data_IF_001241829137
#
_entry.id   IF_001241829137
#
_cell.length_a   1.000
_cell.length_b   1.000
_cell.length_c   1.000
_cell.angle_alpha   90.00
_cell.angle_beta   90.00
_cell.angle_gamma   90.00
#
_symmetry.space_group_name_H-M   'P 1'
#
loop_
_entity.id
_entity.type
_entity.pdbx_description
1 polymer ?
#
# COMPACT_ATOMS: atom_id res chain seq x y z
N UNK A 1 -7.33 3.30 -4.59
CA UNK A 1 -7.46 4.39 -5.11
C UNK A 1 -6.05 4.42 -5.83
N UNK A 2 -6.28 4.88 -7.01
CA UNK A 2 -5.06 5.15 -8.20
C UNK A 2 -4.80 6.90 -8.22
N UNK A 3 -3.83 6.91 -7.89
CA UNK A 3 -3.40 8.51 -7.95
C UNK A 3 -3.24 8.95 -9.41
N UNK A 4 -4.17 10.12 -9.84
CA UNK A 4 -3.85 10.80 -11.35
C UNK A 4 -4.01 12.17 -11.25
N UNK A 5 -2.82 12.65 -11.91
CA UNK A 5 -3.00 14.11 -12.38
C UNK A 5 -3.89 14.11 -13.76
N UNK A 6 -4.41 12.95 -14.35
CA UNK A 6 -5.09 13.24 -15.91
C UNK A 6 -6.27 14.00 -15.38
N UNK A 7 -6.62 14.43 -16.82
CA UNK A 7 -8.13 15.40 -16.94
C UNK A 7 -9.24 14.02 -17.77
N UNK A 8 -9.53 13.59 -16.36
CA UNK A 8 -10.72 12.49 -16.64
C UNK A 8 -11.55 12.72 -16.41
N UNK A 9 -13.10 12.34 -17.05
CA UNK A 9 -14.59 12.24 -16.13
C UNK A 9 -15.31 11.63 -15.34
N UNK A 10 -14.14 10.58 -15.02
CA UNK A 10 -14.75 9.43 -14.07
C UNK A 10 -13.48 9.66 -12.95
N UNK A 11 -12.59 10.98 -13.19
CA UNK A 11 -11.62 11.11 -11.81
C UNK A 11 -12.35 11.25 -10.60
N UNK A 12 -12.02 10.92 -9.59
CA UNK A 12 -13.07 11.42 -8.30
C UNK A 12 -12.20 11.59 -7.66
N UNK A 13 -12.40 12.34 -6.23
CA UNK A 13 -12.38 12.76 -5.34
C UNK A 13 -12.84 12.22 -3.82
N UNK A 14 -12.21 11.82 -2.82
CA UNK A 14 -12.29 10.81 -1.96
C UNK A 14 -12.05 12.18 -0.69
N UNK A 15 -12.82 12.51 -0.14
CA UNK A 15 -12.86 13.61 0.94
C UNK A 15 -12.82 13.02 2.10
N UNK A 16 -13.51 11.56 2.61
CA UNK A 16 -13.50 11.36 4.05
C UNK A 16 -12.39 9.77 3.96
N UNK A 17 -11.09 9.74 3.39
CA UNK A 17 -10.55 8.89 4.14
C UNK A 17 -9.31 9.36 4.74
N UNK A 18 -8.72 8.65 5.55
CA UNK A 18 -6.92 8.67 5.54
C UNK A 18 -6.08 8.19 4.45
N UNK A 19 -6.51 8.17 3.26
CA UNK A 19 -5.72 7.89 2.16
C UNK A 19 -4.55 8.53 2.10
N UNK A 20 -3.28 8.79 1.43
CA UNK A 20 -2.12 9.62 1.08
C UNK A 20 -2.82 10.56 -0.15
N UNK A 21 -3.94 9.72 -1.11
CA UNK A 21 -4.28 10.76 -2.19
C UNK A 21 -5.87 10.64 -2.26
N UNK A 22 -6.21 12.16 -2.54
CA UNK A 22 -7.45 12.51 -2.64
C UNK A 22 -7.69 12.51 -3.75
N UNK A 23 -7.42 12.69 -5.07
CA UNK A 23 -7.91 13.00 -6.29
C UNK A 23 -7.15 11.77 -7.40
N UNK A 24 -7.62 10.81 -7.78
CA UNK A 24 -7.64 9.27 -8.54
C UNK A 24 -8.59 8.72 -9.12
N UNK A 25 -8.64 7.64 -9.75
CA UNK A 25 -9.09 6.58 -10.43
C UNK A 25 -9.62 5.51 -9.25
N UNK A 26 -10.46 5.77 -9.11
CA UNK A 26 -11.22 4.71 -8.37
C UNK A 26 -11.34 3.19 -8.90
N UNK A 27 -10.84 1.84 -8.06
CA UNK A 27 -11.05 0.81 -8.37
C UNK A 27 -11.70 -0.26 -7.36
N UNK A 28 -12.90 -0.74 -8.11
CA UNK A 28 -13.06 -2.51 -7.06
C UNK A 28 -12.48 -3.24 -6.40
N UNK A 29 -11.36 -3.66 -5.72
CA UNK A 29 -10.41 -4.88 -6.28
C UNK A 29 -11.42 -5.87 -4.92
N UNK A 30 -11.24 -7.10 -5.76
CA UNK A 30 -11.15 -8.63 -5.10
C UNK A 30 -10.08 -9.01 -4.75
N UNK A 31 -9.68 -9.45 -3.50
CA UNK A 31 -8.28 -10.01 -3.24
C UNK A 31 -8.56 -10.61 -1.80
N UNK A 32 -7.52 -11.57 -2.27
CA UNK A 32 -7.49 -12.78 -0.71
C UNK A 32 -6.96 -12.29 0.27
N UNK A 33 -7.06 -12.77 1.58
CA UNK A 33 -6.53 -12.71 2.29
C UNK A 33 -5.27 -12.39 2.68
N UNK A 34 -3.97 -13.16 1.62
CA UNK A 34 -2.83 -12.57 1.81
C UNK A 34 -2.46 -11.13 0.93
N UNK A 35 -3.52 -10.60 0.36
CA UNK A 35 -3.63 -9.33 -0.31
C UNK A 35 -3.34 -9.78 -2.25
N UNK A 36 -3.01 -11.15 -2.29
CA UNK A 36 -3.48 -11.64 -3.52
C UNK A 36 -4.56 -10.96 -4.54
N UNK A 37 -4.36 -9.88 -5.74
CA UNK A 37 -5.70 -9.13 -6.61
C UNK A 37 -6.06 -10.34 -7.37
N UNK A 38 -7.70 -10.44 -6.84
CA UNK A 38 -7.94 -11.12 -7.88
C UNK A 38 -8.72 -11.09 -8.96
N UNK A 39 -9.71 -9.89 -9.51
CA UNK A 39 -10.19 -9.51 -10.05
C UNK A 39 -10.49 -7.79 -9.84
N UNK A 40 -10.89 -7.42 -10.61
CA UNK A 40 -10.89 -5.75 -10.54
C UNK A 40 -12.22 -4.77 -11.30
N UNK A 41 -12.14 -4.02 -10.68
CA UNK A 41 -13.47 -2.93 -12.27
C UNK A 41 -13.84 -1.60 -11.42
N UNK A 42 -12.97 -0.94 -12.86
CA UNK A 42 -13.03 0.89 -12.52
C UNK A 42 -14.55 1.14 -12.48
N UNK A 43 -14.66 2.19 -11.68
CA UNK A 43 -15.31 2.92 -11.56
C UNK A 43 -14.86 4.29 -12.18
N UNK A 44 -16.19 3.86 -13.62
CA UNK A 44 -16.23 4.84 -14.61
C UNK A 44 -17.59 5.81 -13.92
N UNK A 45 -18.05 5.52 -12.88
CA UNK A 45 -18.70 6.84 -12.30
C UNK A 45 -20.07 6.85 -12.72
N UNK A 46 -20.24 6.49 -14.42
CA UNK A 46 -21.83 6.98 -15.19
C UNK A 46 -22.11 5.65 -14.94
N UNK A 47 -22.15 4.25 -14.97
CA UNK A 47 -22.72 2.76 -15.03
C UNK A 47 -24.15 3.32 -14.89
N UNK A 48 -24.72 3.19 -15.97
CA UNK A 48 -26.24 2.68 -15.86
C UNK A 48 -26.60 1.54 -15.04
N UNK A 49 -27.23 1.15 -13.65
CA UNK A 49 -27.26 0.46 -12.71
C UNK A 49 -27.68 -0.80 -14.00
N UNK A 50 -27.03 -1.89 -14.30
CA UNK A 50 -27.64 -2.85 -15.45
C UNK A 50 -28.45 -3.45 -14.69
N UNK A 51 -29.00 -4.18 -13.49
CA UNK A 51 -29.60 -4.60 -12.99
C UNK A 51 -31.18 -4.28 -12.22
N UNK A 52 -30.99 -2.87 -11.73
CA UNK A 52 -31.45 -1.82 -10.99
C UNK A 52 -31.35 -1.78 -9.65
N UNK A 53 -30.54 -2.78 -8.96
CA UNK A 53 -30.04 -2.86 -7.42
C UNK A 53 -29.27 -1.99 -6.89
N UNK A 54 -28.43 -1.03 -7.34
CA UNK A 54 -27.21 -0.42 -7.41
C UNK A 54 -25.78 -0.22 -7.27
N UNK A 55 -24.84 0.22 -7.15
CA UNK A 55 -23.74 0.05 -7.62
C UNK A 55 -23.32 -1.04 -7.02
N UNK A 56 -22.80 -1.22 -5.41
CA UNK A 56 -22.46 -2.22 -4.81
C UNK A 56 -23.06 -3.21 -5.01
N UNK A 57 -24.24 -3.92 -5.21
CA UNK A 57 -24.97 -5.16 -5.51
C UNK A 57 -24.35 -5.48 -7.35
N UNK A 58 -24.13 -4.47 -8.56
CA UNK A 58 -23.88 -4.82 -9.35
C UNK A 58 -21.92 -4.89 -9.38
N UNK A 59 -21.52 -4.46 -8.66
CA UNK A 59 -19.81 -4.60 -8.25
C UNK A 59 -19.66 -6.14 -7.83
N UNK A 60 -19.91 -6.46 -7.08
CA UNK A 60 -20.45 -7.71 -6.01
C UNK A 60 -20.32 -8.88 -6.72
N UNK A 61 -21.19 -8.83 -7.25
CA UNK A 61 -21.82 -9.56 -8.57
C UNK A 61 -21.15 -9.99 -9.82
N UNK A 62 -20.50 -8.88 -10.05
CA UNK A 62 -19.42 -9.28 -11.14
C UNK A 62 -17.87 -9.59 -10.67
N UNK A 63 -17.84 -9.31 -9.61
CA UNK A 63 -16.57 -9.58 -9.15
C UNK A 63 -16.29 -11.12 -8.49
N UNK A 64 -17.61 -11.62 -8.11
CA UNK A 64 -18.01 -12.90 -7.44
C UNK A 64 -18.64 -14.25 -8.47
N UNK A 65 -17.83 -14.78 -8.37
CA UNK A 65 -18.20 -16.27 -9.23
C UNK A 65 -19.72 -16.55 -8.15
N UNK A 66 -20.63 -16.10 -9.02
CA UNK A 66 -22.39 -16.48 -8.33
C UNK A 66 -22.55 -17.88 -7.87
N UNK A 67 -21.44 -18.96 -8.23
CA UNK A 67 -21.39 -20.68 -7.78
C UNK A 67 -21.00 -20.02 -6.26
N UNK A 68 -20.26 -19.61 -5.53
CA UNK A 68 -20.02 -19.30 -4.11
C UNK A 68 -21.43 -18.31 -3.82
N UNK A 69 -22.41 -17.67 -4.41
CA UNK A 69 -23.45 -16.92 -3.67
C UNK A 69 -24.55 -18.25 -3.25
N UNK A 70 -24.47 -18.62 -2.00
CA UNK A 70 -25.77 -19.48 -1.25
C UNK A 70 -26.94 -18.66 -1.32
N UNK A 71 -28.13 -19.68 -1.75
CA UNK A 71 -29.55 -18.90 -1.11
C UNK A 71 -30.19 -19.88 -0.41
N UNK A 72 -29.35 -19.37 0.93
CA UNK A 72 -29.48 -19.61 2.11
C UNK A 72 -30.68 -18.21 2.82
N UNK A 73 -31.02 -18.93 3.90
CA UNK A 73 -31.79 -18.24 4.72
C UNK A 73 -30.52 -16.75 5.44
N UNK A 74 -30.63 -15.58 5.13
CA UNK A 74 -29.92 -14.52 5.71
C UNK A 74 -30.40 -14.65 7.24
N UNK A 75 -28.86 -14.53 7.91
CA UNK A 75 -29.21 -13.98 10.02
C UNK A 75 -28.56 -13.02 9.99
N UNK A 76 -29.61 -11.86 10.64
CA UNK A 76 -28.94 -11.03 10.93
C UNK A 76 -28.34 -10.67 12.13
N UNK A 77 -27.24 -10.26 12.85
CA UNK A 77 -26.50 -10.46 14.40
C UNK A 77 -25.77 -9.35 14.66
N UNK A 78 -27.12 -8.57 15.95
CA UNK A 78 -26.71 -6.94 16.41
C UNK A 78 -25.01 -7.86 17.77
N UNK A 79 -24.27 -7.12 17.88
CA UNK A 79 -23.33 -6.95 18.85
C UNK A 79 -23.07 -5.92 19.02
N UNK A 80 -23.21 -5.75 20.71
CA UNK A 80 -22.85 -4.89 21.73
C UNK A 80 -21.79 -4.85 22.20
N UNK A 81 -20.49 -4.27 21.82
CA UNK A 81 -18.47 -4.15 22.26
C UNK A 81 -18.69 -2.86 23.26
N UNK A 82 -18.13 -1.76 22.60
CA UNK A 82 -17.63 -0.37 22.50
C UNK A 82 -19.03 0.21 22.52
N UNK A 83 -19.32 -0.26 20.80
CA UNK A 83 -20.51 0.14 19.81
C UNK A 83 -20.78 -0.89 19.52
N UNK A 84 -22.39 -0.57 18.54
CA UNK A 84 -22.85 -1.59 18.08
C UNK A 84 -22.30 -1.98 17.12
N UNK A 85 -21.77 -3.45 16.43
CA UNK A 85 -21.22 -3.90 15.62
C UNK A 85 -22.96 -4.79 14.92
N UNK A 86 -23.35 -4.50 13.75
CA UNK A 86 -24.62 -5.02 12.99
C UNK A 86 -24.04 -5.88 11.84
N UNK A 87 -24.38 -7.02 11.90
CA UNK A 87 -23.62 -8.06 10.73
C UNK A 87 -24.47 -8.77 9.65
N UNK A 88 -24.77 -8.97 9.07
CA UNK A 88 -25.24 -9.96 8.06
C UNK A 88 -24.78 -11.20 7.18
N UNK A 89 -25.06 -11.95 7.09
CA UNK A 89 -24.50 -13.73 6.96
C UNK A 89 -25.69 -14.82 6.81
N UNK A 90 -25.34 -15.45 5.94
CA UNK A 90 -25.99 -16.77 5.03
C UNK A 90 -25.21 -18.11 5.38
N UNK A 91 -24.32 -17.90 6.20
CA UNK A 91 -23.15 -19.50 6.75
C UNK A 91 -23.29 -19.28 8.32
N UNK A 92 -22.80 -18.53 8.59
CA UNK A 92 -22.15 -18.68 10.21
C UNK A 92 -23.50 -18.63 11.32
N UNK A 93 -23.68 -19.24 11.88
CA UNK A 93 -24.17 -19.33 13.49
C UNK A 93 -24.60 -18.46 14.10
N UNK A 94 -25.29 -17.83 14.73
CA UNK A 94 -25.65 -17.02 16.04
C UNK A 94 -24.13 -16.47 17.05
N UNK A 95 -23.89 -17.84 17.35
CA UNK A 95 -22.83 -18.57 18.31
C UNK A 95 -22.22 -19.11 18.16
N UNK A 96 -21.29 -19.85 18.26
CA UNK A 96 -19.92 -21.11 18.68
C UNK A 96 -19.20 -21.36 19.55
N UNK A 97 -19.76 -20.30 20.71
CA UNK A 97 -18.83 -20.41 22.15
C UNK A 97 -17.78 -19.40 22.26
N UNK A 98 -17.18 -19.00 21.19
CA UNK A 98 -16.08 -18.36 21.18
C UNK A 98 -15.96 -16.84 22.14
N UNK A 99 -14.87 -16.58 22.66
CA UNK A 99 -15.07 -15.12 23.72
C UNK A 99 -13.63 -14.58 23.16
N UNK A 100 -13.73 -13.21 23.29
CA UNK A 100 -12.63 -11.99 23.35
C UNK A 100 -12.60 -11.24 24.67
N UNK A 101 -11.10 -11.24 24.58
CA UNK A 101 -10.74 -10.44 26.11
C UNK A 101 -11.02 -9.14 25.80
N UNK A 102 -11.47 -8.10 26.65
CA UNK A 102 -12.04 -6.83 26.89
C UNK A 102 -11.45 -6.52 27.94
N UNK A 103 -10.74 -5.42 27.69
CA UNK A 103 -10.44 -4.43 29.12
C UNK A 103 -11.76 -4.02 29.71
N UNK A 104 -12.40 -4.43 31.23
CA UNK A 104 -13.59 -3.90 31.40
C UNK A 104 -13.01 -3.18 33.07
N UNK A 105 -13.50 -2.38 33.67
CA UNK A 105 -12.87 -1.40 34.78
C UNK A 105 -14.14 -2.44 35.26
N UNK A 106 -13.60 -2.85 36.69
CA UNK A 106 -14.64 -3.46 37.67
C UNK A 106 -14.96 -2.58 39.32
N UNK A 107 -16.18 -3.13 39.28
CA UNK A 107 -16.90 -2.02 40.48
C UNK A 107 -15.53 -1.41 41.61
N UNK A 108 -14.44 -2.43 41.59
CA UNK A 108 -13.32 -1.78 42.64
C UNK A 108 -12.73 -0.78 41.96
N UNK A 109 -12.92 -0.27 40.53
CA UNK A 109 -12.08 0.47 39.50
C UNK A 109 -10.89 0.25 39.01
N UNK A 110 -10.56 -1.68 39.43
CA UNK A 110 -9.90 -2.19 38.43
C UNK A 110 -9.84 -2.22 37.13
N UNK A 111 -8.86 -2.41 35.91
CA UNK A 111 -8.82 -2.76 35.54
C UNK A 111 -8.76 -4.01 34.90
N UNK A 112 -9.74 -5.11 34.49
CA UNK A 112 -9.18 -6.77 34.51
C UNK A 112 -9.57 -7.38 33.00
N UNK A 113 -8.88 -8.06 32.46
CA UNK A 113 -9.51 -8.85 31.16
C UNK A 113 -10.32 -9.40 31.35
N UNK A 114 -11.92 -9.44 30.78
CA UNK A 114 -12.96 -9.91 31.11
C UNK A 114 -13.22 -10.84 29.75
N UNK A 115 -13.66 -12.18 29.72
CA UNK A 115 -13.44 -12.89 28.46
C UNK A 115 -15.43 -12.42 28.06
N UNK A 116 -15.40 -11.68 26.84
CA UNK A 116 -16.73 -11.82 26.09
C UNK A 116 -17.09 -12.17 25.20
N UNK A 117 -18.73 -12.52 25.19
CA UNK A 117 -18.88 -13.63 24.23
C UNK A 117 -18.65 -13.16 22.58
N UNK A 118 -17.90 -13.31 21.90
CA UNK A 118 -18.28 -12.70 20.49
C UNK A 118 -18.79 -13.25 19.67
N UNK A 119 -19.30 -13.26 18.90
CA UNK A 119 -19.96 -14.03 17.35
C UNK A 119 -19.27 -14.06 16.42
N UNK A 120 -19.58 -15.03 15.90
CA UNK A 120 -18.77 -16.29 15.18
C UNK A 120 -18.89 -15.48 13.71
N UNK A 121 -19.58 -14.92 13.28
CA UNK A 121 -19.25 -13.84 12.02
C UNK A 121 -18.60 -12.83 12.25
N UNK A 122 -18.37 -12.09 13.47
CA UNK A 122 -17.45 -11.12 13.56
C UNK A 122 -16.01 -11.66 13.75
N UNK A 123 -15.88 -12.52 14.14
CA UNK A 123 -14.66 -13.21 13.93
C UNK A 123 -13.87 -13.31 12.90
N UNK A 124 -15.08 -14.28 12.09
CA UNK A 124 -14.80 -14.77 10.72
C UNK A 124 -14.69 -12.86 9.59
N UNK A 125 -15.22 -12.21 9.99
CA UNK A 125 -15.36 -10.82 9.27
C UNK A 125 -13.74 -10.35 9.77
N UNK A 126 -13.12 -10.07 10.65
CA UNK A 126 -12.48 -9.48 11.39
C UNK A 126 -10.50 -10.45 10.73
N UNK A 127 -11.14 -11.55 10.42
CA UNK A 127 -10.24 -12.80 10.11
C UNK A 127 -9.99 -12.30 8.57
N UNK A 128 -11.07 -12.18 7.68
CA UNK A 128 -10.91 -11.82 6.27
C UNK A 128 -10.50 -10.61 5.21
N UNK A 129 -11.13 -9.81 5.96
CA UNK A 129 -11.40 -8.44 5.81
C UNK A 129 -10.25 -7.58 5.33
N UNK A 130 -9.14 -7.74 5.98
CA UNK A 130 -8.15 -7.28 5.52
C UNK A 130 -7.28 -7.33 4.32
N UNK A 131 -7.68 -8.19 3.69
CA UNK A 131 -7.04 -8.92 1.88
C UNK A 131 -7.08 -7.56 1.38
N UNK A 132 -7.88 -6.40 0.88
CA UNK A 132 -7.72 -5.76 -0.19
C UNK A 132 -7.08 -4.43 0.68
N UNK A 133 -6.79 -4.35 1.78
CA UNK A 133 -5.65 -3.55 2.69
C UNK A 133 -4.86 -3.77 2.24
N UNK A 134 -4.14 -4.70 2.76
CA UNK A 134 -2.97 -5.56 2.03
C UNK A 134 -2.45 -5.28 0.80
N UNK A 135 -3.09 -5.82 -0.38
CA UNK A 135 -3.03 -5.45 -1.62
C UNK A 135 -2.55 -4.19 -1.95
N UNK A 136 -3.29 -3.37 -1.20
CA UNK A 136 -3.25 -1.76 -1.49
C UNK A 136 -1.53 -1.27 -0.41
N UNK A 137 -1.31 -1.90 0.71
CA UNK A 137 -0.69 -1.79 1.27
C UNK A 137 0.81 -2.06 0.45
N UNK A 138 1.20 -3.65 -0.21
CA UNK A 138 2.08 -3.72 -0.76
C UNK A 138 2.30 -3.22 -2.60
N UNK A 139 0.74 -2.44 -3.14
CA UNK A 139 1.00 -1.67 -3.93
C UNK A 139 1.90 -0.47 -3.96
N UNK A 140 1.13 0.09 -2.63
CA UNK A 140 1.84 1.54 -2.54
C UNK A 140 3.04 1.30 -1.63
N UNK A 141 3.75 0.60 -0.95
CA UNK A 141 5.18 0.31 -0.73
C UNK A 141 6.19 -0.08 -1.90
N UNK A 142 6.28 -0.65 -2.61
CA UNK A 142 6.54 -1.04 -3.84
C UNK A 142 6.62 -0.91 -5.52
N UNK A 143 5.27 0.00 -5.86
CA UNK A 143 5.29 0.79 -6.89
C UNK A 143 6.53 1.52 -7.10
N UNK A 144 6.77 1.67 -8.42
CA UNK A 144 7.44 2.34 -9.80
C UNK A 144 6.97 3.06 -10.81
N UNK A 145 5.27 3.63 -9.92
CA UNK A 145 4.43 4.77 -10.63
C UNK A 145 5.29 5.80 -10.79
N UNK A 146 5.03 6.33 -12.31
CA UNK A 146 5.79 7.18 -13.21
C UNK A 146 4.51 8.51 -13.19
N UNK A 147 4.72 9.66 -12.67
CA UNK A 147 3.89 10.53 -12.57
C UNK A 147 3.47 10.50 -14.21
N UNK A 148 2.19 10.70 -14.73
CA UNK A 148 1.56 11.01 -16.43
C UNK A 148 -0.06 11.34 -16.40
N UNK A 149 0.55 12.71 -17.41
CA UNK A 149 -1.57 13.16 -18.02
C UNK A 149 -2.09 12.30 -18.41
N UNK A 150 -1.34 10.69 -18.95
CA UNK A 150 -2.28 9.74 -19.49
C UNK A 150 -2.98 9.15 -18.71
N UNK A 151 -4.14 9.03 -18.58
CA UNK A 151 -4.89 8.30 -18.13
C UNK A 151 -4.57 6.52 -18.03
N UNK A 152 -4.89 5.94 -19.28
CA UNK A 152 -4.09 4.82 -19.91
C UNK A 152 -3.38 4.41 -19.27
N UNK A 153 -2.24 5.76 -19.04
CA UNK A 153 -0.58 4.91 -18.43
C UNK A 153 -0.40 4.70 -17.32
N UNK A 154 -1.65 5.44 -16.60
CA UNK A 154 -1.84 5.26 -14.96
C UNK A 154 -2.45 3.96 -14.63
N UNK A 155 -3.45 3.88 -15.36
CA UNK A 155 -3.95 2.41 -15.29
C UNK A 155 -3.01 1.16 -15.90
N UNK A 156 -2.54 1.51 -16.84
CA UNK A 156 -1.37 0.41 -17.26
C UNK A 156 -0.18 0.04 -16.11
N UNK A 157 0.45 1.10 -15.23
CA UNK A 157 1.62 1.46 -14.67
C UNK A 157 0.89 0.47 -13.29
N UNK A 158 -0.22 0.75 -13.35
CA UNK A 158 -0.93 0.04 -11.56
C UNK A 158 -1.44 -1.48 -12.03
N UNK A 159 -1.50 -1.84 -13.19
CA UNK A 159 -1.81 -3.04 -13.41
C UNK A 159 -0.39 -3.97 -13.84
N UNK A 160 0.66 -3.27 -14.21
CA UNK A 160 1.96 -3.67 -14.03
C UNK A 160 2.29 -4.29 -12.56
N UNK A 161 2.06 -2.69 -11.30
CA UNK A 161 2.25 -3.21 -10.07
C UNK A 161 1.49 -4.68 -9.55
N UNK A 162 0.38 -4.55 -9.62
CA UNK A 162 -0.59 -5.66 -9.50
C UNK A 162 0.24 -7.32 -10.32
N UNK A 163 0.31 -7.02 -11.08
CA UNK A 163 0.92 -8.25 -12.33
C UNK A 163 1.96 -8.60 -11.27
N UNK A 164 2.71 -8.17 -11.19
CA UNK A 164 4.74 -7.92 -10.31
C UNK A 164 4.01 -8.34 -8.51
N UNK A 165 3.38 -7.55 -8.01
CA UNK A 165 2.66 -8.30 -6.78
C UNK A 165 2.44 -9.74 -6.55
N UNK A 166 1.43 -9.95 -7.94
CA UNK A 166 0.94 -11.37 -7.40
C UNK A 166 2.19 -11.99 -8.24
N UNK A 167 2.52 -11.68 -8.69
CA UNK A 167 4.09 -13.36 -9.33
C UNK A 167 4.44 -13.09 -8.27
N UNK A 168 5.00 -12.34 -7.57
CA UNK A 168 5.75 -12.56 -6.05
C UNK A 168 4.94 -13.18 -5.13
N UNK A 169 3.51 -13.09 -4.99
CA UNK A 169 3.28 -13.78 -3.77
C UNK A 169 2.98 -15.07 -4.44
N UNK A 170 2.73 -15.75 -5.75
CA UNK A 170 2.93 -17.06 -6.26
C UNK A 170 4.65 -17.73 -5.89
N UNK A 171 5.25 -16.92 -5.79
CA UNK A 171 6.97 -17.21 -5.53
C UNK A 171 7.06 -17.51 -4.48
N UNK A 172 6.21 -16.53 -3.19
CA UNK A 172 6.20 -17.06 -1.79
C UNK A 172 5.57 -18.43 -1.72
N UNK A 173 4.05 -18.75 -2.08
CA UNK A 173 3.55 -20.05 -2.26
C UNK A 173 4.63 -20.93 -2.27
N UNK A 174 4.71 -21.34 -4.17
CA UNK A 174 5.90 -22.24 -4.23
C UNK A 174 6.77 -22.22 -3.46
N UNK A 175 7.60 -21.08 -2.99
CA UNK A 175 8.61 -21.63 -2.33
C UNK A 175 8.12 -22.63 -1.12
N UNK A 176 7.40 -22.01 -0.52
CA UNK A 176 6.41 -22.69 0.80
C UNK A 176 6.46 -24.17 0.85
N UNK A 177 5.61 -24.30 -1.04
CA UNK A 177 5.70 -25.99 -1.14
C UNK A 177 7.10 -26.75 -1.37
N UNK A 178 7.95 -25.90 -1.70
CA UNK A 178 9.19 -26.54 -1.98
C UNK A 178 10.33 -26.38 -0.78
N UNK A 179 9.94 -26.17 0.75
CA UNK A 179 10.45 -26.15 1.70
C UNK A 179 11.58 -24.89 1.61
N UNK A 180 11.54 -23.69 0.64
CA UNK A 180 12.65 -23.28 -0.01
C UNK A 180 12.54 -21.62 -0.04
N UNK A 181 13.85 -21.11 1.02
CA UNK A 181 13.67 -20.03 1.13
C UNK A 181 13.37 -18.70 0.31
N UNK A 182 12.05 -17.60 0.66
CA UNK A 182 11.83 -16.91 -0.63
C UNK A 182 12.86 -15.98 -0.98
N UNK A 183 12.83 -15.66 -2.06
CA UNK A 183 13.48 -13.87 -2.61
C UNK A 183 12.89 -12.93 -1.67
N UNK A 184 14.05 -11.88 -1.26
CA UNK A 184 13.36 -10.70 -1.06
C UNK A 184 12.85 -10.09 -2.17
N UNK A 185 12.12 -9.45 -1.82
CA UNK A 185 11.23 -8.35 -3.05
C UNK A 185 11.68 -7.66 -3.95
N UNK A 186 12.98 -6.97 -3.47
CA UNK A 186 14.13 -6.50 -4.22
C UNK A 186 14.28 -7.28 -5.33
N UNK A 187 15.42 -8.35 -4.57
CA UNK A 187 15.84 -9.33 -5.70
C UNK A 187 14.82 -9.78 -6.49
N UNK A 188 13.58 -10.03 -6.21
CA UNK A 188 12.91 -10.59 -6.99
C UNK A 188 12.32 -9.54 -8.34
N UNK A 189 12.12 -8.84 -8.24
CA UNK A 189 12.00 -7.59 -8.68
C UNK A 189 13.18 -6.74 -9.43
N UNK A 190 14.10 -7.23 -9.30
CA UNK A 190 15.33 -6.86 -10.48
C UNK A 190 15.63 -7.65 -11.45
N UNK A 191 15.39 -9.44 -10.28
CA UNK A 191 15.56 -10.46 -11.70
C UNK A 191 14.69 -10.71 -12.50
N UNK A 192 12.99 -10.56 -12.33
CA UNK A 192 12.18 -9.80 -12.76
C UNK A 192 12.26 -8.85 -14.24
N UNK A 193 12.86 -7.59 -14.18
CA UNK A 193 13.31 -6.68 -14.59
C UNK A 193 14.76 -7.31 -15.93
N UNK A 194 15.72 -7.88 -14.98
CA UNK A 194 16.45 -8.94 -16.10
C UNK A 194 15.92 -9.13 -17.63
N UNK A 195 14.94 -10.71 -16.61
CA UNK A 195 14.09 -11.27 -17.78
C UNK A 195 13.37 -10.80 -18.51
N UNK A 196 12.89 -9.79 -18.60
CA UNK A 196 12.00 -9.13 -19.33
C UNK A 196 13.03 -7.83 -20.15
N UNK A 197 13.67 -7.35 -19.97
CA UNK A 197 14.23 -6.73 -20.67
C UNK A 197 15.77 -7.21 -21.18
N UNK A 198 16.00 -8.31 -21.07
CA UNK A 198 17.33 -8.70 -21.19
C UNK A 198 18.50 -8.36 -21.29
N UNK A 199 18.46 -6.95 -20.07
CA UNK A 199 20.19 -5.98 -19.95
C UNK A 199 20.20 -6.91 -18.57
N UNK A 200 21.58 -7.40 -18.52
CA UNK A 200 22.21 -8.03 -17.02
C UNK A 200 22.30 -6.65 -15.77
N UNK A 201 21.95 -7.33 -14.58
CA UNK A 201 22.46 -5.86 -13.98
C UNK A 201 24.08 -5.67 -13.31
N UNK A 202 23.76 -4.55 -13.59
CA UNK A 202 25.64 -4.32 -13.81
C UNK A 202 25.45 -3.96 -11.95
N UNK A 203 26.63 -5.67 -11.93
CA UNK A 203 26.20 -5.22 -10.35
C UNK A 203 27.83 -5.16 -9.54
N UNK A 204 28.65 -3.94 -10.59
CA UNK A 204 29.53 -3.35 -9.68
C UNK A 204 28.77 -2.63 -8.50
N UNK A 205 29.93 -3.15 -7.57
CA UNK A 205 29.74 -2.10 -6.27
C UNK A 205 29.40 -0.66 -6.34
N UNK A 206 28.54 0.07 -6.41
CA UNK A 206 27.89 1.27 -6.29
C UNK A 206 29.13 1.52 -4.41
N UNK A 207 30.14 2.63 -5.36
CA UNK A 207 31.52 3.00 -4.69
C UNK A 207 30.10 3.66 -3.26
N UNK A 208 30.79 3.45 -2.22
CA UNK A 208 29.71 4.20 -1.00
C UNK A 208 30.80 5.64 -0.97
N UNK A 209 30.88 6.75 -1.62
CA UNK A 209 31.17 8.06 -1.41
C UNK A 209 31.24 8.56 -0.40
N UNK A 210 31.50 8.64 0.93
CA UNK A 210 31.92 9.01 2.25
C UNK A 210 31.81 10.45 1.93
N UNK A 211 30.61 11.20 1.75
CA UNK A 211 31.46 12.84 2.21
C UNK A 211 31.50 12.92 3.61
N UNK A 212 33.18 13.40 3.33
CA UNK A 212 33.54 13.96 4.29
C UNK A 212 33.51 15.41 4.59
N UNK A 213 33.28 16.25 5.81
CA UNK A 213 33.66 18.08 5.55
C UNK A 213 34.99 18.05 5.88
N UNK A 214 35.33 19.12 4.64
CA UNK A 214 36.37 19.81 3.96
C UNK A 214 36.52 21.14 4.71
N UNK A 215 37.25 21.64 5.35
CA UNK A 215 37.18 22.87 5.68
C UNK A 215 37.56 24.01 4.73
N UNK A 216 36.44 24.82 3.76
CA UNK A 216 37.05 25.88 3.29
C UNK A 216 37.82 26.72 4.11
N UNK A 217 38.98 26.58 3.63
CA UNK A 217 40.21 27.89 3.87
C UNK A 217 40.14 29.01 2.61
N UNK A 218 39.72 29.86 3.79
CA UNK A 218 39.90 31.37 2.77
C UNK A 218 38.97 32.38 1.93
N UNK A 219 37.93 32.58 2.86
CA UNK A 219 37.40 33.79 2.18
C UNK A 219 37.99 34.89 2.31
N UNK A 220 38.13 35.26 1.05
CA UNK A 220 38.56 36.82 0.88
C UNK A 220 37.65 37.46 0.54
N UNK A 221 36.29 37.07 -0.22
CA UNK A 221 35.45 38.06 -1.01
C UNK A 221 34.00 37.20 0.02
N UNK A 222 33.71 38.42 0.77
CA UNK A 222 32.27 38.59 1.05
C UNK A 222 30.93 37.99 0.22
N UNK A 223 31.57 38.45 -1.28
CA UNK A 223 30.07 38.67 -2.08
C UNK A 223 30.01 37.51 -2.86
N UNK A 224 30.93 36.27 -2.68
CA UNK A 224 31.08 34.91 -3.13
C UNK A 224 30.60 34.17 -2.52
N UNK A 225 29.92 33.94 -1.46
CA UNK A 225 29.31 33.56 -0.26
C UNK A 225 28.38 32.77 -0.46
N UNK A 226 27.21 32.93 -1.17
CA UNK A 226 26.25 32.16 -2.21
C UNK A 226 26.36 31.93 -2.95
N UNK A 227 27.47 31.79 -4.24
CA UNK A 227 27.46 30.97 -5.41
C UNK A 227 28.66 29.66 -4.94
N UNK A 228 28.97 29.65 -3.63
CA UNK A 228 29.98 28.49 -4.00
C UNK A 228 29.48 26.89 -2.81
N UNK A 229 28.27 27.78 -2.38
CA UNK A 229 27.75 26.75 -1.49
C UNK A 229 26.41 25.73 -2.71
N UNK A 230 26.93 26.46 -3.99
CA UNK A 230 25.66 25.23 -5.01
C UNK A 230 27.00 24.43 -6.40
N UNK A 231 28.23 24.47 -5.76
CA UNK A 231 29.23 23.05 -6.38
C UNK A 231 28.51 21.89 -6.41
N UNK A 232 28.19 21.46 -7.43
CA UNK A 232 27.95 19.96 -7.23
C UNK A 232 28.88 19.38 -7.38
N UNK A 233 29.34 17.93 -6.94
CA UNK A 233 30.42 16.91 -6.85
C UNK A 233 30.24 16.57 -8.12
N UNK A 234 31.86 17.13 -8.46
CA UNK A 234 32.52 16.43 -10.39
C UNK A 234 32.32 14.74 -10.57
N UNK A 235 32.13 13.62 -9.38
CA UNK A 235 32.13 12.65 -8.88
C UNK A 235 30.67 12.39 -8.87
N UNK A 236 29.92 12.58 -7.78
CA UNK A 236 28.89 12.19 -7.52
C UNK A 236 27.13 12.91 -8.24
N UNK A 237 27.48 14.13 -8.63
CA UNK A 237 26.39 15.33 -8.47
C UNK A 237 26.04 15.77 -7.81
N UNK A 238 25.60 15.27 -6.77
CA UNK A 238 24.88 16.18 -5.74
C UNK A 238 25.55 17.19 -4.92
N UNK A 239 24.88 18.20 -4.74
CA UNK A 239 25.15 19.62 -4.27
C UNK A 239 25.51 19.57 -2.82
N UNK A 240 26.20 20.46 -2.42
CA UNK A 240 27.06 20.09 -1.22
C UNK A 240 26.25 20.82 -0.24
N UNK A 241 25.76 20.50 0.45
CA UNK A 241 24.94 20.91 1.34
C UNK A 241 25.49 21.98 2.75
N UNK A 242 24.99 23.35 2.54
CA UNK A 242 25.36 24.04 3.37
C UNK A 242 25.20 24.55 4.60
N UNK A 243 26.31 24.29 5.88
CA UNK A 243 25.74 24.65 7.05
C UNK A 243 26.94 25.27 7.58
N UNK A 244 26.28 26.02 8.54
CA UNK A 244 26.95 27.50 9.32
C UNK A 244 26.99 26.98 10.84
N UNK A 245 27.97 26.52 11.12
CA UNK A 245 28.43 26.22 12.80
C UNK A 245 28.45 27.46 13.24
N UNK A 246 28.53 27.78 14.22
CA UNK A 246 28.99 28.53 15.23
C UNK A 246 29.73 29.34 15.56
N UNK A 247 30.76 28.78 14.66
CA UNK A 247 32.52 29.25 15.12
C UNK A 247 32.94 28.81 13.79
N UNK A 248 33.54 30.00 13.39
CA UNK A 248 33.80 31.35 12.49
C UNK A 248 35.01 30.54 11.25
N UNK A 249 34.46 28.69 11.01
CA UNK A 249 35.17 27.96 10.10
C UNK A 249 33.91 27.15 9.02
N UNK A 250 33.99 27.59 7.86
CA UNK A 250 32.81 26.96 6.95
C UNK A 250 33.27 25.83 6.37
N UNK A 251 32.25 25.03 6.57
CA UNK A 251 32.62 23.51 6.07
C UNK A 251 31.91 23.50 4.57
N UNK A 252 32.85 22.57 3.99
CA UNK A 252 31.79 21.69 2.44
C UNK A 252 32.25 20.39 2.60
N UNK A 253 31.51 19.31 2.27
CA UNK A 253 30.88 18.53 1.82
C UNK A 253 31.93 17.91 0.53
N UNK A 254 33.09 17.17 0.79
CA UNK A 254 33.49 16.35 -0.23
C UNK A 254 33.60 14.86 -0.74
N UNK A 255 33.27 14.64 -1.80
CA UNK A 255 32.88 12.96 -1.55
C UNK A 255 35.14 12.76 -2.45
N UNK A 256 35.21 11.57 -0.71
CA UNK A 256 36.64 11.01 -1.52
C UNK A 256 37.05 10.08 -2.12
#
# INVERSE_FOLDING_TARGET
MVASKARVSFKQYMQYTKQYTKWGIKLFVMADVNGYTIDFKICTGKSKFSSGKGMSFDVVTSLVNQDYLGDDDLLFVKWIDTREVSMCTTVHTVYSGETVLRWQTTEDGQKQRVPVPRPTAVRQYNKYMGGVDTSDQMLGTKSVHRKTRKWYMTIFQHFLDIAVTNSFLLHKELCAIHQNKPMTWQNFQELLAVQLTGIPLDVSPKERFDHLPVPVSGIQDPSKKASMGRRCCVRCKKSTPWTPSARSVMWAYACN
#
